data_IF_923809995431
#
_entry.id   IF_923809995431
#
_cell.length_a   1.000
_cell.length_b   1.000
_cell.length_c   1.000
_cell.angle_alpha   90.00
_cell.angle_beta   90.00
_cell.angle_gamma   90.00
#
_symmetry.space_group_name_H-M   'P 1'
#
loop_
_entity.id
_entity.type
_entity.pdbx_description
1 polymer ?
#
# COMPACT_ATOMS: atom_id res chain seq x y z
N UNK A 1 16.14 16.87 24.74
CA UNK A 1 14.92 16.42 24.91
C UNK A 1 14.61 14.89 25.35
N UNK A 2 14.29 14.70 26.41
CA UNK A 2 14.22 13.45 26.74
C UNK A 2 12.95 12.89 25.91
N UNK A 3 12.55 11.93 24.87
CA UNK A 3 11.52 11.44 24.64
C UNK A 3 10.97 10.52 25.93
N UNK A 4 10.12 10.50 26.40
CA UNK A 4 9.69 9.85 27.48
C UNK A 4 8.83 8.96 26.40
N UNK A 5 8.95 7.64 26.63
CA UNK A 5 8.24 6.11 26.67
C UNK A 5 7.24 6.32 27.11
N UNK A 6 5.87 7.06 26.45
CA UNK A 6 4.86 7.11 26.23
C UNK A 6 4.36 5.86 25.54
N UNK A 7 3.76 4.58 26.55
CA UNK A 7 3.21 3.81 25.63
C UNK A 7 2.49 4.14 24.82
N UNK A 8 2.40 3.38 23.62
CA UNK A 8 1.53 3.87 22.24
C UNK A 8 0.29 3.74 22.92
N UNK A 9 -0.56 4.41 23.26
CA UNK A 9 -2.08 4.42 23.05
C UNK A 9 -2.92 4.67 21.90
N UNK A 10 -3.25 3.45 22.07
CA UNK A 10 -4.36 2.99 20.70
C UNK A 10 -4.92 3.76 20.58
N UNK A 11 -5.50 4.79 19.17
CA UNK A 11 -6.57 5.48 18.77
C UNK A 11 -8.08 4.89 19.37
N UNK A 12 -7.87 3.64 19.45
CA UNK A 12 -9.80 2.60 19.66
C UNK A 12 -9.94 2.84 21.42
N UNK A 13 -8.98 3.28 21.92
CA UNK A 13 -9.19 3.40 23.58
C UNK A 13 -9.77 4.83 24.15
N UNK A 14 -10.19 5.80 22.71
CA UNK A 14 -10.43 7.30 23.27
C UNK A 14 -12.34 6.88 22.91
N UNK A 15 -12.94 7.99 22.86
CA UNK A 15 -14.60 7.58 22.35
C UNK A 15 -14.68 8.18 21.31
N UNK A 16 -15.62 8.50 20.30
CA UNK A 16 -15.59 8.78 19.06
C UNK A 16 -15.28 10.31 19.13
N UNK A 17 -15.80 11.21 19.66
CA UNK A 17 -15.67 12.77 19.60
C UNK A 17 -14.37 12.76 19.97
N UNK A 18 -13.63 12.37 20.80
CA UNK A 18 -12.10 12.59 20.88
C UNK A 18 -11.21 12.12 19.97
N UNK A 19 -11.45 10.66 19.22
CA UNK A 19 -10.96 10.55 18.01
C UNK A 19 -11.36 11.12 16.84
N UNK A 20 -12.50 12.16 16.21
CA UNK A 20 -13.06 12.92 15.69
C UNK A 20 -11.99 14.04 16.00
N UNK A 21 -11.78 15.09 16.98
CA UNK A 21 -11.24 15.64 17.36
C UNK A 21 -9.96 15.67 16.86
N UNK A 22 -8.97 14.47 17.38
CA UNK A 22 -7.59 14.23 17.48
C UNK A 22 -7.41 14.02 15.98
N UNK A 23 -8.36 13.52 14.87
CA UNK A 23 -8.14 13.13 13.21
C UNK A 23 -8.15 14.41 12.78
N UNK A 24 -8.96 15.30 13.04
CA UNK A 24 -9.59 16.45 12.94
C UNK A 24 -8.49 17.33 12.68
N UNK A 25 -7.01 16.95 13.54
CA UNK A 25 -6.16 18.10 13.30
C UNK A 25 -4.64 17.24 13.18
N UNK A 26 -4.87 16.21 12.69
CA UNK A 26 -3.53 15.63 11.78
C UNK A 26 -3.55 16.03 9.78
N UNK A 27 -2.68 16.40 9.78
CA UNK A 27 -2.65 16.23 8.25
C UNK A 27 -2.45 14.58 8.15
N UNK A 28 -3.47 13.90 7.22
CA UNK A 28 -3.65 12.83 7.21
C UNK A 28 -3.31 11.95 5.99
N UNK A 29 -2.20 11.38 5.45
CA UNK A 29 -1.59 11.11 3.98
C UNK A 29 -1.80 9.62 3.87
N UNK A 30 -2.35 8.91 2.65
CA UNK A 30 -2.87 7.72 2.56
C UNK A 30 -1.56 7.10 1.34
N UNK A 31 -0.38 6.18 1.60
CA UNK A 31 0.64 5.89 0.57
C UNK A 31 -0.66 4.35 0.00
N UNK A 32 -0.62 4.51 -1.33
CA UNK A 32 -1.88 3.76 -2.00
C UNK A 32 0.16 3.10 -3.12
N UNK A 33 -0.20 1.41 -3.35
CA UNK A 33 0.17 0.96 -4.44
C UNK A 33 -0.34 0.27 -5.00
N UNK A 34 0.04 -0.57 -6.17
CA UNK A 34 -0.41 -1.29 -6.65
C UNK A 34 -0.59 -2.33 -5.90
N UNK A 35 -1.87 -3.69 -5.92
CA UNK A 35 -1.83 -4.67 -5.11
C UNK A 35 -1.02 -6.36 -5.63
N UNK A 36 -0.63 -5.81 -6.90
CA UNK A 36 0.41 -7.17 -7.23
C UNK A 36 1.58 -6.82 -6.82
N UNK A 37 2.23 -5.35 -7.43
CA UNK A 37 3.17 -4.93 -6.82
C UNK A 37 3.68 -5.47 -5.15
N UNK A 38 2.63 -4.87 -4.43
CA UNK A 38 2.86 -4.89 -2.94
C UNK A 38 3.01 -6.16 -2.72
N UNK A 39 1.73 -7.77 -3.64
CA UNK A 39 2.68 -8.96 -3.57
C UNK A 39 4.04 -9.69 -3.52
N UNK A 40 4.03 -8.73 -4.74
CA UNK A 40 5.43 -9.24 -5.42
C UNK A 40 6.85 -8.65 -4.27
N UNK A 41 6.49 -7.55 -3.73
CA UNK A 41 7.64 -6.82 -2.58
C UNK A 41 7.48 -7.94 -1.71
N UNK A 42 5.95 -8.28 -0.73
CA UNK A 42 5.99 -9.28 0.39
C UNK A 42 7.23 -9.99 0.19
N UNK A 43 6.69 -10.99 -1.17
CA UNK A 43 7.42 -12.23 -1.29
C UNK A 43 8.75 -11.83 -0.91
N UNK A 44 10.01 -10.69 -1.89
CA UNK A 44 10.69 -10.76 -2.23
C UNK A 44 11.67 -10.34 -0.73
N UNK A 45 10.43 -9.74 0.56
CA UNK A 45 10.93 -9.87 1.20
C UNK A 45 11.26 -10.69 2.57
N UNK A 46 11.22 -11.69 1.62
CA UNK A 46 11.59 -13.20 2.51
C UNK A 46 9.92 -13.47 3.34
N UNK A 47 8.96 -12.95 3.58
CA UNK A 47 7.85 -13.13 4.26
C UNK A 47 7.28 -14.51 3.68
N UNK A 48 7.52 -14.63 1.80
CA UNK A 48 7.22 -16.35 2.12
C UNK A 48 8.18 -17.58 2.25
N UNK A 49 7.86 -18.32 3.09
CA UNK A 49 8.13 -19.49 3.50
C UNK A 49 8.42 -20.38 1.73
N UNK A 50 7.24 -19.84 0.76
CA UNK A 50 6.66 -20.46 -0.04
C UNK A 50 7.95 -20.34 -1.61
N UNK A 51 8.10 -21.36 -2.02
CA UNK A 51 9.12 -21.86 -2.85
C UNK A 51 9.22 -21.17 -4.09
N UNK A 52 7.89 -20.91 -4.41
CA UNK A 52 7.51 -19.92 -5.87
C UNK A 52 6.50 -18.93 -5.41
N UNK A 53 6.52 -18.09 -6.59
CA UNK A 53 5.45 -16.55 -6.59
C UNK A 53 3.85 -17.34 -6.63
N UNK A 54 3.66 -18.58 -7.47
CA UNK A 54 2.31 -19.44 -7.45
C UNK A 54 1.66 -20.12 -6.15
N UNK A 55 3.03 -20.42 -5.14
CA UNK A 55 3.23 -21.16 -3.92
C UNK A 55 2.45 -20.06 -3.00
N UNK A 56 3.45 -19.02 -2.83
CA UNK A 56 3.05 -17.63 -1.82
C UNK A 56 1.62 -17.19 -2.33
N UNK A 57 1.07 -17.32 -3.86
CA UNK A 57 -0.35 -16.57 -4.11
C UNK A 57 -1.20 -17.87 -3.66
N UNK A 58 -1.37 -18.68 -3.05
CA UNK A 58 -2.08 -19.83 -2.59
C UNK A 58 -2.14 -19.81 -1.24
N UNK A 59 -0.70 -19.20 -0.35
CA UNK A 59 -0.97 -19.07 0.69
C UNK A 59 -1.76 -17.63 1.11
N UNK A 60 -1.55 -16.76 0.73
CA UNK A 60 -2.46 -14.91 0.76
C UNK A 60 -3.56 -15.56 0.57
N UNK A 61 -4.09 -16.66 -0.65
CA UNK A 61 -5.64 -16.38 -1.14
C UNK A 61 -6.56 -17.32 -0.02
N UNK A 62 -5.59 -18.81 0.60
CA UNK A 62 -5.98 -19.70 1.78
C UNK A 62 -5.79 -18.86 3.13
N UNK A 63 -5.20 -17.99 3.03
CA UNK A 63 -5.03 -17.11 4.71
C UNK A 63 -6.03 -16.06 4.74
N UNK A 64 -6.72 -16.05 3.68
CA UNK A 64 -8.14 -14.84 3.59
C UNK A 64 -8.17 -13.63 4.02
N UNK A 65 -8.66 -12.96 4.22
CA UNK A 65 -9.32 -11.38 4.62
C UNK A 65 -8.78 -11.07 6.10
N UNK A 66 -8.72 -12.25 7.21
CA UNK A 66 -9.30 -12.28 8.40
C UNK A 66 -7.99 -12.48 9.30
N UNK A 67 -7.19 -13.67 8.42
CA UNK A 67 -6.01 -14.64 8.56
C UNK A 67 -4.73 -14.16 8.14
N UNK A 68 -5.06 -13.20 7.42
CA UNK A 68 -3.50 -12.71 6.48
C UNK A 68 -3.02 -11.79 7.38
N UNK A 69 -1.62 -11.86 7.06
CA UNK A 69 -0.54 -10.46 7.42
C UNK A 69 -1.26 -9.22 6.84
N UNK A 70 -0.94 -8.05 7.43
CA UNK A 70 -1.02 -7.11 6.90
C UNK A 70 -0.48 -6.33 5.72
N UNK A 71 0.77 -7.35 4.98
CA UNK A 71 1.57 -6.82 4.37
C UNK A 71 0.62 -7.27 2.91
N UNK A 72 -0.17 -8.23 3.01
CA UNK A 72 -1.08 -8.77 2.14
C UNK A 72 -2.25 -8.27 1.95
N UNK A 73 -3.41 -7.84 2.84
CA UNK A 73 -4.71 -7.41 2.82
C UNK A 73 -4.51 -5.84 1.86
N UNK A 74 -5.97 -6.09 1.22
CA UNK A 74 -6.58 -5.04 0.57
C UNK A 74 -6.37 -3.57 1.39
N UNK A 75 -5.37 -2.83 1.05
CA UNK A 75 -5.62 -1.23 1.20
C UNK A 75 -7.09 -0.34 1.78
N UNK A 76 -7.95 -1.13 0.87
CA UNK A 76 -9.63 -0.44 1.55
C UNK A 76 -9.82 -1.08 2.89
N UNK A 77 -9.70 -2.24 2.96
CA UNK A 77 -9.77 -3.14 4.67
C UNK A 77 -9.02 -2.43 5.77
N UNK A 78 -7.40 -2.29 4.97
CA UNK A 78 -6.68 -1.78 6.46
C UNK A 78 -6.81 -0.52 6.55
N UNK A 79 -6.45 0.87 5.82
CA UNK A 79 -6.61 2.04 5.85
C UNK A 79 -8.26 2.82 5.70
N UNK A 80 -9.19 2.04 5.21
CA UNK A 80 -10.53 2.43 5.63
C UNK A 80 -10.93 3.75 4.26
N UNK A 81 -10.70 4.00 3.78
CA UNK A 81 -10.87 5.02 3.12
C UNK A 81 -12.43 6.22 2.86
N UNK A 82 -13.38 5.03 3.32
CA UNK A 82 -14.36 5.93 3.32
C UNK A 82 -15.48 6.52 4.83
N UNK A 83 -14.41 5.87 5.64
CA UNK A 83 -14.69 6.38 6.89
C UNK A 83 -13.61 7.33 7.43
N UNK A 84 -12.15 7.78 6.73
CA UNK A 84 -10.90 8.34 7.58
C UNK A 84 -11.30 9.24 5.95
N UNK A 85 -11.30 10.81 6.18
CA UNK A 85 -11.04 11.66 5.27
C UNK A 85 -9.47 12.00 4.78
N UNK A 86 -8.81 11.66 4.21
CA UNK A 86 -7.35 12.16 4.39
C UNK A 86 -7.00 12.91 3.04
N UNK A 87 -6.57 13.87 3.76
CA UNK A 87 -6.18 15.57 3.33
C UNK A 87 -4.96 14.47 1.20
N UNK A 88 -4.37 13.67 1.63
CA UNK A 88 -3.62 13.29 0.07
C UNK A 88 -3.23 11.88 0.12
N UNK A 89 -3.62 11.78 -0.87
CA UNK A 89 -3.81 9.64 -1.68
C UNK A 89 -2.50 10.17 -2.85
N UNK A 90 -1.15 9.23 -1.73
CA UNK A 90 -0.20 9.24 -2.92
C UNK A 90 -0.17 8.27 -3.47
N UNK A 91 0.62 7.93 -4.81
CA UNK A 91 0.50 6.66 -5.42
C UNK A 91 1.99 6.71 -5.38
N UNK A 92 2.40 5.14 -5.16
CA UNK A 92 3.64 4.61 -4.99
C UNK A 92 3.99 4.62 -6.82
N UNK A 93 5.20 5.35 -6.39
CA UNK A 93 5.89 5.33 -8.45
C UNK A 93 5.95 6.70 -8.93
N UNK A 94 5.42 7.18 -8.03
CA UNK A 94 5.19 9.18 -8.62
C UNK A 94 5.55 10.03 -7.83
N UNK A 95 7.13 9.30 -7.05
CA UNK A 95 7.13 9.99 -5.77
C UNK A 95 7.91 11.39 -5.79
N UNK A 96 8.42 11.66 -7.16
CA UNK A 96 9.52 12.87 -7.38
C UNK A 96 8.30 13.98 -7.45
N UNK A 97 7.17 13.82 -8.31
CA UNK A 97 6.31 15.39 -8.80
C UNK A 97 5.11 15.51 -7.52
N UNK A 98 4.78 13.64 -7.25
CA UNK A 98 3.85 14.14 -6.15
C UNK A 98 4.27 14.22 -4.64
N UNK A 99 5.48 14.18 -4.25
CA UNK A 99 6.33 14.83 -2.81
C UNK A 99 6.46 16.16 -3.04
N UNK A 100 7.07 16.53 -4.15
CA UNK A 100 7.24 17.61 -4.16
C UNK A 100 6.08 18.80 -4.17
N UNK A 101 4.68 18.26 -4.72
CA UNK A 101 3.26 18.59 -4.37
C UNK A 101 3.27 19.02 -3.35
N UNK A 102 3.59 17.94 -2.44
CA UNK A 102 3.12 17.57 -0.99
C UNK A 102 3.85 18.63 0.01
N UNK A 103 5.04 18.32 0.01
CA UNK A 103 5.65 19.23 0.67
C UNK A 103 5.52 20.76 0.62
N UNK A 104 5.27 21.73 -0.90
CA UNK A 104 4.80 22.34 -0.95
C UNK A 104 3.47 23.14 -0.04
N UNK A 105 2.45 22.29 -0.38
CA UNK A 105 1.22 22.17 0.41
C UNK A 105 1.28 21.88 2.20
N UNK A 106 2.50 21.19 2.40
CA UNK A 106 2.95 21.08 3.71
C UNK A 106 3.37 22.81 4.32
N UNK A 107 3.54 23.88 3.38
CA UNK A 107 4.76 24.46 3.87
C UNK A 107 6.39 24.39 4.28
N UNK A 108 6.65 23.18 3.45
CA UNK A 108 7.93 22.96 3.71
C UNK A 108 8.67 23.52 2.35
N UNK A 109 9.93 23.58 2.24
CA UNK A 109 10.98 24.23 1.32
C UNK A 109 11.35 23.14 0.49
N UNK A 110 11.20 23.06 -0.80
CA UNK A 110 11.31 22.17 -2.10
C UNK A 110 12.64 22.00 -1.90
N UNK A 111 13.35 23.27 -1.70
CA UNK A 111 14.74 23.40 -2.55
C UNK A 111 15.90 22.50 -2.13
N UNK A 112 15.58 21.17 -0.99
CA UNK A 112 17.39 20.51 -0.82
C UNK A 112 16.45 19.08 -0.21
N UNK A 113 15.58 18.61 0.18
CA UNK A 113 15.41 17.88 1.23
C UNK A 113 14.74 16.93 -0.06
N UNK A 114 14.59 16.92 -1.40
CA UNK A 114 13.73 15.44 -1.91
C UNK A 114 15.17 14.75 -2.46
N UNK A 115 15.05 13.30 -1.28
CA UNK A 115 16.19 12.32 -1.70
C UNK A 115 15.90 12.14 -2.88
N UNK A 116 17.29 11.73 -3.96
CA UNK A 116 16.98 10.99 -5.16
C UNK A 116 16.05 10.01 -5.31
N UNK A 117 14.67 10.13 -5.01
CA UNK A 117 13.97 8.77 -5.17
C UNK A 117 14.26 8.31 -6.78
N UNK A 118 15.19 7.07 -6.72
CA UNK A 118 14.90 7.05 -7.99
C UNK A 118 14.22 5.66 -8.91
N UNK A 119 12.89 6.78 -8.87
CA UNK A 119 12.10 5.84 -9.68
C UNK A 119 11.91 5.15 -10.82
N UNK A 120 12.37 5.86 -11.55
CA UNK A 120 12.34 5.09 -12.88
C UNK A 120 13.14 3.77 -13.17
N UNK A 121 14.47 3.25 -12.28
CA UNK A 121 15.25 1.81 -12.26
C UNK A 121 14.17 1.11 -11.61
N UNK A 122 13.47 1.61 -10.67
CA UNK A 122 12.51 0.54 -9.88
C UNK A 122 11.11 0.49 -10.62
N UNK A 123 10.77 1.39 -11.83
CA UNK A 123 9.60 0.99 -12.76
C UNK A 123 9.84 0.02 -13.63
N UNK A 124 11.18 0.16 -14.28
CA UNK A 124 11.75 -0.43 -15.17
C UNK A 124 11.69 -2.09 -14.78
N UNK A 125 12.32 -2.38 -13.65
CA UNK A 125 11.85 -3.80 -12.70
C UNK A 125 11.46 -4.07 -12.32
N UNK A 126 10.26 -3.31 -12.12
CA UNK A 126 8.95 -4.09 -11.69
C UNK A 126 8.44 -4.44 -12.59
N UNK A 127 8.11 -3.64 -14.02
CA UNK A 127 7.40 -4.40 -15.02
C UNK A 127 8.21 -5.66 -15.80
N UNK A 128 9.22 -6.02 -16.25
CA UNK A 128 10.10 -7.43 -16.13
C UNK A 128 9.72 -8.68 -14.91
N UNK A 129 9.70 -7.98 -14.02
CA UNK A 129 9.59 -8.68 -12.75
C UNK A 129 8.16 -9.04 -12.44
N UNK A 130 7.15 -8.23 -12.78
CA UNK A 130 5.75 -8.29 -12.68
C UNK A 130 5.57 -9.15 -13.99
N UNK A 131 5.76 -9.18 -15.14
CA UNK A 131 6.04 -10.26 -16.52
C UNK A 131 6.10 -11.95 -15.65
N UNK A 132 7.13 -11.80 -15.02
CA UNK A 132 7.71 -12.77 -14.85
C UNK A 132 6.60 -14.25 -13.81
N UNK A 133 6.64 -12.98 -12.80
CA UNK A 133 5.52 -13.84 -11.35
C UNK A 133 4.39 -13.74 -11.99
N UNK A 134 3.45 -12.85 -12.95
CA UNK A 134 2.38 -12.83 -13.31
C UNK A 134 2.12 -14.12 -13.91
N UNK A 135 3.44 -15.10 -14.99
CA UNK A 135 3.08 -15.97 -15.61
C UNK A 135 3.24 -17.34 -14.94
N UNK A 136 3.58 -17.06 -14.00
CA UNK A 136 4.07 -18.57 -12.65
C UNK A 136 1.93 -18.64 -12.23
N UNK A 137 1.16 -17.81 -12.66
CA UNK A 137 0.19 -18.03 -12.01
C UNK A 137 -0.86 -18.49 -12.78
N UNK A 138 -1.67 -19.55 -12.43
CA UNK A 138 -2.68 -20.22 -12.97
C UNK A 138 -3.73 -19.18 -13.36
N UNK A 139 -4.83 -19.36 -14.61
CA UNK A 139 -6.03 -18.41 -15.01
C UNK A 139 -6.95 -18.61 -13.74
N UNK A 140 -7.03 -19.58 -12.89
CA UNK A 140 -7.50 -19.81 -11.79
C UNK A 140 -7.19 -18.80 -10.15
N UNK A 141 -5.73 -18.97 -10.31
CA UNK A 141 -4.92 -18.07 -9.29
C UNK A 141 -5.53 -16.48 -9.65
N UNK A 142 -5.27 -16.14 -11.16
CA UNK A 142 -5.37 -14.72 -11.50
C UNK A 142 -6.42 -14.16 -11.53
N UNK A 143 -7.81 -14.74 -11.24
CA UNK A 143 -9.37 -14.74 -11.33
C UNK A 143 -9.44 -14.37 -10.13
N UNK A 144 -8.98 -15.10 -9.13
CA UNK A 144 -9.09 -15.18 -7.65
C UNK A 144 -8.56 -13.78 -6.72
N UNK A 145 -7.28 -13.81 -7.25
CA UNK A 145 -6.45 -12.32 -6.88
C UNK A 145 -7.26 -11.08 -7.43
N UNK A 146 -7.44 -11.12 -8.72
CA UNK A 146 -8.52 -9.99 -8.94
C UNK A 146 -9.85 -9.70 -7.91
N UNK A 147 -10.53 -10.92 -7.81
CA UNK A 147 -11.64 -10.50 -7.25
C UNK A 147 -11.42 -10.28 -5.61
N UNK A 148 -10.20 -11.04 -5.12
CA UNK A 148 -9.56 -10.64 -3.72
C UNK A 148 -9.29 -9.37 -3.75
N UNK A 149 -8.72 -8.24 -4.10
CA UNK A 149 -8.01 -7.45 -4.47
C UNK A 149 -9.07 -5.92 -5.43
N UNK A 150 -10.09 -6.03 -5.60
CA UNK A 150 -11.41 -5.68 -6.46
C UNK A 150 -11.61 -4.63 -5.71
N UNK A 151 -11.61 -4.31 -4.29
CA UNK A 151 -11.93 -3.26 -3.89
C UNK A 151 -10.48 -1.75 -4.24
N UNK A 152 -9.64 -2.67 -3.74
CA UNK A 152 -8.49 -1.69 -3.77
C UNK A 152 -8.30 -1.19 -5.71
N UNK A 153 -8.87 -2.05 -6.90
CA UNK A 153 -8.67 -1.54 -7.95
C UNK A 153 -9.80 -0.47 -8.25
N UNK A 154 -10.83 -0.80 -7.74
CA UNK A 154 -12.03 0.22 -7.41
C UNK A 154 -11.96 1.46 -6.82
N UNK A 155 -11.16 1.84 -6.19
CA UNK A 155 -11.08 2.65 -5.52
C UNK A 155 -9.68 3.18 -5.57
N UNK A 156 -8.63 3.13 -6.08
CA UNK A 156 -7.31 3.82 -6.50
C UNK A 156 -7.32 3.41 -8.02
N UNK A 157 -7.13 4.65 -9.05
CA UNK A 157 -6.18 4.20 -10.67
C UNK A 157 -5.03 3.12 -10.57
N UNK A 158 -5.28 2.34 -10.56
CA UNK A 158 -3.79 1.16 -10.91
C UNK A 158 -4.01 1.17 -12.10
N UNK A 159 -3.61 2.18 -13.40
CA UNK A 159 -4.01 1.98 -15.10
C UNK A 159 -2.89 0.94 -15.70
N UNK A 160 -2.04 0.62 -14.75
CA UNK A 160 -1.16 -0.84 -15.24
C UNK A 160 -1.03 -2.27 -14.67
N UNK A 161 -2.26 -2.27 -14.01
CA UNK A 161 -2.45 -3.20 -12.93
C UNK A 161 -2.29 -4.84 -13.97
N UNK A 162 -1.69 -5.95 -13.16
CA UNK A 162 -1.67 -7.06 -13.78
C UNK A 162 -3.32 -7.77 -13.37
N UNK A 163 -4.08 -7.17 -12.56
CA UNK A 163 -5.46 -7.52 -12.05
C UNK A 163 -6.74 -7.27 -12.29
N UNK A 164 -5.99 -5.78 -13.16
CA UNK A 164 -7.59 -5.53 -13.56
C UNK A 164 -7.36 -5.75 -15.01
N UNK A 165 -8.10 -7.19 -14.96
CA UNK A 165 -9.04 -8.01 -16.05
C UNK A 165 -10.12 -7.30 -15.80
#
# INVERSE_FOLDING_TARGET
>A
YRRLRAGETRLSRFNQTERRAMLGSYTKVLFVRDPFHRLIATFLQGMGISPSFSSFVQEVLDSGMHNGSAAWKPLVSLCRPCLVQYDYVVKFGFLRQELGHLLRRAGLPVGSLLPELTDSQVQWTYRWLSEQMFSELSARQRKQLSHFYRWDLAAFPFSSSFLSD
#
